data_IF_264304273236
#
_entry.id   IF_264304273236
#
_cell.length_a   1.000
_cell.length_b   1.000
_cell.length_c   1.000
_cell.angle_alpha   90.00
_cell.angle_beta   90.00
_cell.angle_gamma   90.00
#
_symmetry.space_group_name_H-M   'P 1'
#
loop_
_entity.id
_entity.type
_entity.pdbx_description
1 polymer ?
#
# COMPACT_ATOMS: atom_id res chain seq x y z
N UNK A 1 6.06 3.08 -39.04
CA UNK A 1 7.47 2.72 -37.50
C UNK A 1 6.98 1.51 -37.12
N UNK A 2 8.10 0.17 -37.79
CA UNK A 2 7.35 -0.77 -36.91
C UNK A 2 7.98 -0.30 -35.64
N UNK A 3 7.10 -1.07 -34.44
CA UNK A 3 7.44 -1.17 -32.84
C UNK A 3 7.81 -2.16 -32.89
N UNK A 4 9.54 -2.60 -32.79
CA UNK A 4 10.13 -3.16 -31.99
C UNK A 4 9.73 -3.83 -31.22
N UNK A 5 9.14 -5.25 -31.99
CA UNK A 5 8.55 -6.23 -30.77
C UNK A 5 9.07 -6.41 -28.82
N UNK A 6 8.50 -5.62 -28.26
CA UNK A 6 8.51 -5.55 -26.85
C UNK A 6 9.47 -7.25 -26.41
N UNK A 7 10.95 -7.00 -25.39
CA UNK A 7 10.88 -8.36 -24.63
C UNK A 7 10.16 -8.11 -23.26
N UNK A 8 9.75 -9.27 -22.97
CA UNK A 8 9.15 -9.54 -21.98
C UNK A 8 9.51 -9.35 -20.86
N UNK A 9 11.10 -9.28 -21.06
CA UNK A 9 11.71 -8.35 -19.41
C UNK A 9 11.51 -6.97 -19.57
N UNK A 10 11.43 -6.36 -20.35
CA UNK A 10 11.20 -4.67 -20.66
C UNK A 10 10.15 -4.68 -19.98
N UNK A 11 8.63 -5.59 -20.66
CA UNK A 11 7.38 -5.35 -20.02
C UNK A 11 7.28 -5.74 -18.49
N UNK A 12 8.21 -6.64 -17.82
CA UNK A 12 7.69 -6.91 -16.66
C UNK A 12 8.42 -5.21 -15.82
N UNK A 13 9.55 -5.09 -16.08
CA UNK A 13 10.39 -3.81 -15.46
C UNK A 13 10.15 -2.49 -15.67
N UNK A 14 8.83 -2.21 -16.66
CA UNK A 14 8.04 -1.18 -16.96
C UNK A 14 6.53 -1.33 -16.20
N UNK A 15 6.21 -2.31 -16.10
CA UNK A 15 4.64 -2.63 -15.26
C UNK A 15 5.81 -2.40 -13.68
N UNK A 16 6.03 -3.02 -13.32
CA UNK A 16 7.35 -2.66 -11.94
C UNK A 16 7.73 -1.43 -11.88
N UNK A 17 8.28 -0.25 -12.70
CA UNK A 17 8.80 0.71 -12.28
C UNK A 17 7.55 1.71 -12.31
N UNK A 18 5.96 1.46 -12.78
CA UNK A 18 4.67 1.96 -13.00
C UNK A 18 4.12 1.99 -11.56
N UNK A 19 4.54 0.88 -10.68
CA UNK A 19 3.52 0.52 -9.28
C UNK A 19 4.82 0.94 -8.43
N UNK A 20 6.42 0.91 -8.89
CA UNK A 20 6.97 1.80 -7.97
C UNK A 20 6.87 3.17 -7.57
N UNK A 21 6.61 3.46 -8.33
CA UNK A 21 6.59 5.15 -8.14
C UNK A 21 5.10 5.38 -6.78
N UNK A 22 4.71 4.12 -6.49
CA UNK A 22 3.64 4.60 -5.19
C UNK A 22 4.66 4.68 -4.27
N UNK A 23 5.12 3.36 -4.16
CA UNK A 23 5.96 2.79 -3.30
C UNK A 23 7.25 4.09 -2.84
N UNK A 24 7.73 4.72 -3.78
CA UNK A 24 8.83 5.75 -4.07
C UNK A 24 8.08 6.65 -2.98
N UNK A 25 6.79 7.13 -3.65
CA UNK A 25 6.66 8.36 -3.31
C UNK A 25 5.89 8.24 -1.62
N UNK A 26 5.36 7.02 -1.18
CA UNK A 26 5.82 6.88 0.14
C UNK A 26 6.54 6.26 1.19
N UNK A 27 7.45 5.81 0.45
CA UNK A 27 8.49 5.47 1.54
C UNK A 27 9.85 6.53 1.96
N UNK A 28 10.22 6.66 0.28
CA UNK A 28 11.03 7.68 0.43
C UNK A 28 10.99 9.18 1.16
N UNK A 29 9.82 9.66 1.75
CA UNK A 29 10.01 10.56 2.76
C UNK A 29 9.77 10.19 4.51
N UNK A 30 9.67 8.98 4.57
CA UNK A 30 9.86 8.26 5.86
C UNK A 30 11.02 8.90 6.68
N UNK A 31 12.15 9.01 6.32
CA UNK A 31 13.16 9.95 6.83
C UNK A 31 13.28 11.00 7.20
N UNK A 32 12.70 11.71 6.07
CA UNK A 32 12.12 13.17 6.40
C UNK A 32 10.59 13.92 6.97
N UNK A 33 10.40 12.97 7.31
CA UNK A 33 8.84 13.40 7.99
C UNK A 33 8.81 14.18 9.02
N UNK A 34 9.66 14.58 9.83
CA UNK A 34 9.84 15.63 11.00
C UNK A 34 10.68 17.04 10.42
N UNK A 35 11.70 16.87 9.61
CA UNK A 35 11.91 18.21 9.06
C UNK A 35 10.70 18.51 8.00
N UNK A 36 10.32 17.89 7.36
CA UNK A 36 9.04 18.21 6.39
C UNK A 36 7.77 19.13 7.04
N UNK A 37 7.46 18.72 8.40
CA UNK A 37 6.66 18.85 9.12
C UNK A 37 7.06 20.01 9.96
N UNK A 38 8.52 19.78 10.58
CA UNK A 38 8.81 21.37 11.36
C UNK A 38 8.49 22.44 9.93
N UNK A 39 9.24 22.17 8.77
CA UNK A 39 9.38 23.25 7.49
C UNK A 39 7.80 23.84 7.37
N UNK A 40 6.70 22.81 7.41
CA UNK A 40 5.36 23.41 7.08
C UNK A 40 4.37 23.93 8.59
N UNK A 41 5.46 23.66 9.70
CA UNK A 41 4.56 24.86 10.84
C UNK A 41 4.25 23.82 11.84
N UNK A 42 4.17 22.25 11.63
CA UNK A 42 3.42 21.87 12.44
C UNK A 42 4.12 21.49 13.72
N UNK A 43 3.87 21.64 14.91
CA UNK A 43 4.32 21.00 16.42
C UNK A 43 4.17 19.87 16.70
N UNK A 44 3.59 19.32 15.88
CA UNK A 44 3.34 17.70 16.31
C UNK A 44 3.26 16.72 15.87
N UNK A 45 4.16 15.66 15.95
CA UNK A 45 4.35 14.42 15.37
C UNK A 45 3.17 13.49 14.37
N UNK A 46 2.03 13.66 15.40
CA UNK A 46 1.12 13.54 14.32
C UNK A 46 0.64 13.73 13.67
N UNK A 47 0.64 15.16 13.17
CA UNK A 47 0.62 15.91 11.95
C UNK A 47 1.78 15.36 11.18
N UNK A 48 2.52 15.25 11.07
CA UNK A 48 3.63 14.93 9.86
C UNK A 48 2.92 13.37 9.68
N UNK A 49 3.08 12.25 10.45
CA UNK A 49 2.14 10.92 10.19
C UNK A 49 0.78 11.56 9.15
N UNK A 50 -0.11 12.26 9.02
CA UNK A 50 -0.94 12.87 8.33
C UNK A 50 -0.20 12.56 6.61
N UNK A 51 1.01 12.88 6.37
CA UNK A 51 2.08 13.26 4.72
C UNK A 51 1.51 11.34 4.46
N UNK A 52 1.59 10.76 5.36
CA UNK A 52 1.82 9.41 5.02
C UNK A 52 0.38 8.59 4.70
N UNK A 53 -0.65 9.03 6.10
CA UNK A 53 -2.02 8.46 5.93
C UNK A 53 -2.51 8.86 4.58
N UNK A 54 -2.42 10.47 4.35
CA UNK A 54 -3.34 11.07 3.54
C UNK A 54 -3.15 10.84 2.30
N UNK A 55 -1.80 10.43 1.78
CA UNK A 55 -1.33 9.59 0.13
C UNK A 55 -2.53 8.30 0.25
N UNK A 56 -2.37 7.67 0.82
CA UNK A 56 -3.77 6.29 0.90
C UNK A 56 -5.19 6.55 0.84
N UNK A 57 -5.13 7.79 1.61
CA UNK A 57 -6.72 8.07 1.29
C UNK A 57 -7.01 8.45 -0.12
N UNK A 58 -5.80 9.60 -0.46
CA UNK A 58 -6.00 9.47 -2.21
C UNK A 58 -5.97 8.41 -2.86
N UNK A 59 -4.92 7.98 -2.65
CA UNK A 59 -5.22 6.13 -3.78
C UNK A 59 -6.50 5.79 -3.27
N UNK A 60 -7.00 5.20 -2.76
CA UNK A 60 -7.76 4.55 -2.08
C UNK A 60 -9.42 5.17 -3.17
N UNK A 61 -9.70 6.64 -2.99
CA UNK A 61 -10.25 7.48 -3.87
C UNK A 61 -9.94 7.05 -5.44
N UNK A 62 -8.97 7.53 -5.86
CA UNK A 62 -8.27 6.95 -7.27
C UNK A 62 -8.58 5.84 -7.68
N UNK A 63 -8.40 4.93 -6.88
CA UNK A 63 -8.67 3.28 -7.13
C UNK A 63 -10.02 2.73 -7.70
N UNK A 64 -10.97 4.20 -7.31
CA UNK A 64 -12.77 4.00 -7.63
C UNK A 64 -12.93 3.90 -8.97
N UNK A 65 -12.09 4.87 -9.27
CA UNK A 65 -12.16 5.75 -10.76
C UNK A 65 -11.60 5.19 -11.75
N UNK A 66 -9.80 5.15 -11.62
CA UNK A 66 -8.79 4.36 -12.48
C UNK A 66 -9.60 3.62 -13.39
N UNK A 67 -10.06 2.82 -12.39
CA UNK A 67 -10.12 1.33 -13.12
C UNK A 67 -11.84 1.38 -14.45
N UNK A 68 -12.77 2.16 -13.95
CA UNK A 68 -13.77 2.52 -14.92
C UNK A 68 -13.25 3.11 -15.97
N UNK A 69 -12.51 4.42 -15.54
CA UNK A 69 -11.91 5.22 -16.86
C UNK A 69 -10.90 4.55 -17.79
N UNK A 70 -10.12 3.98 -17.18
CA UNK A 70 -9.52 3.15 -18.16
C UNK A 70 -10.37 1.80 -19.07
N UNK A 71 -11.07 1.18 -18.46
CA UNK A 71 -12.09 0.06 -19.31
C UNK A 71 -13.03 1.11 -20.62
N UNK A 72 -13.32 2.55 -20.10
CA UNK A 72 -13.99 2.81 -21.13
C UNK A 72 -12.45 3.69 -22.47
N UNK A 73 -11.73 4.59 -21.75
CA UNK A 73 -10.78 5.57 -22.65
C UNK A 73 -10.02 4.91 -23.30
N UNK A 74 -9.15 3.31 -22.73
CA UNK A 74 -8.11 2.72 -22.73
C UNK A 74 -7.15 3.00 -21.32
N UNK A 75 -6.05 2.01 -21.28
CA UNK A 75 -5.37 2.00 -19.86
C UNK A 75 -4.04 2.98 -20.03
N UNK A 76 -3.63 3.67 -21.47
CA UNK A 76 -2.42 4.54 -21.62
C UNK A 76 -3.13 6.05 -21.46
N UNK A 77 -4.34 6.78 -21.53
CA UNK A 77 -4.80 7.70 -21.67
C UNK A 77 -5.22 8.24 -19.79
N UNK A 78 -5.30 6.92 -19.42
CA UNK A 78 -5.60 7.25 -17.87
C UNK A 78 -4.63 6.81 -17.43
N UNK A 79 -3.54 6.27 -17.73
CA UNK A 79 -2.08 6.39 -16.72
C UNK A 79 -1.49 7.80 -17.32
N UNK A 80 -1.90 8.75 -18.65
CA UNK A 80 -1.07 9.80 -18.14
C UNK A 80 -2.01 11.02 -17.97
N UNK A 81 -2.87 10.69 -17.48
CA UNK A 81 -4.16 11.91 -16.89
C UNK A 81 -3.48 11.37 -15.67
N UNK A 82 -3.77 9.93 -14.61
CA UNK A 82 -2.98 9.77 -13.03
C UNK A 82 -1.59 10.10 -13.12
N UNK A 83 -0.98 10.35 -13.86
CA UNK A 83 0.58 11.39 -13.94
C UNK A 83 0.35 12.82 -14.18
N UNK A 84 -0.38 13.35 -15.12
CA UNK A 84 -0.63 14.46 -14.71
C UNK A 84 -1.29 15.38 -13.32
N UNK A 85 -1.55 14.71 -12.73
CA UNK A 85 -2.29 14.55 -11.02
C UNK A 85 -1.06 14.98 -10.59
N UNK A 86 -0.27 13.62 -10.57
CA UNK A 86 0.63 13.19 -9.64
C UNK A 86 1.76 14.93 -9.97
N UNK A 87 2.41 14.80 -11.21
CA UNK A 87 3.46 15.94 -10.88
C UNK A 87 2.90 17.50 -10.85
N UNK A 88 1.23 17.32 -11.01
CA UNK A 88 1.05 18.67 -9.98
C UNK A 88 0.90 18.60 -8.93
N UNK A 89 0.81 17.56 -8.41
CA UNK A 89 0.39 17.38 -6.74
C UNK A 89 1.73 17.35 -6.19
N UNK A 90 3.03 16.75 -6.61
CA UNK A 90 4.23 16.84 -6.61
C UNK A 90 4.68 18.48 -6.66
N UNK A 91 4.04 19.15 -7.44
CA UNK A 91 4.62 20.45 -7.00
C UNK A 91 4.00 21.30 -6.47
N UNK A 92 2.80 21.10 -5.71
CA UNK A 92 2.54 21.73 -4.98
C UNK A 92 3.12 21.33 -3.57
N UNK A 93 3.18 19.94 -3.28
CA UNK A 93 4.06 19.34 -1.99
C UNK A 93 5.66 20.35 -2.26
N UNK A 94 6.30 20.42 -3.35
CA UNK A 94 7.73 20.93 -3.51
C UNK A 94 7.16 22.84 -2.99
N UNK A 95 6.07 23.44 -3.08
CA UNK A 95 6.06 24.80 -2.20
C UNK A 95 5.22 24.72 -1.53
N UNK A 96 5.22 23.67 -0.76
CA UNK A 96 4.01 24.01 -0.08
C UNK A 96 4.91 24.47 1.13
N UNK A 97 3.90 25.49 2.49
CA UNK A 97 4.12 26.42 3.23
C UNK A 97 3.27 25.82 4.73
N UNK A 98 2.29 25.41 4.65
CA UNK A 98 1.41 24.98 5.20
C UNK A 98 1.17 23.82 5.53
N UNK A 99 0.53 23.17 6.37
CA UNK A 99 0.35 21.64 6.72
C UNK A 99 -0.77 21.26 6.03
N UNK A 100 -2.03 22.18 5.59
CA UNK A 100 -2.77 22.14 4.51
C UNK A 100 -2.04 22.01 3.13
N UNK A 101 -1.48 22.64 2.95
CA UNK A 101 -0.93 23.15 1.23
C UNK A 101 -0.74 21.24 0.88
N UNK A 102 -0.02 20.86 2.54
CA UNK A 102 0.95 19.79 2.09
C UNK A 102 0.23 18.33 1.78
N UNK A 103 -0.89 18.54 2.70
CA UNK A 103 -2.18 17.13 3.16
C UNK A 103 -3.12 16.95 1.52
N UNK A 104 -3.17 18.31 1.20
CA UNK A 104 -4.24 18.51 -0.03
C UNK A 104 -3.02 18.06 -1.52
N UNK A 105 -1.97 17.94 -1.35
CA UNK A 105 -0.96 17.86 -2.17
C UNK A 105 -0.57 16.16 -1.90
N UNK A 106 -0.68 15.90 -0.70
CA UNK A 106 -0.09 14.53 -1.30
C UNK A 106 -1.78 13.79 -0.85
N UNK A 107 -3.16 14.20 -0.57
CA UNK A 107 -4.06 13.37 -1.64
C UNK A 107 -3.92 13.63 -2.68
N UNK A 108 -3.98 14.31 -3.33
CA UNK A 108 -3.85 14.60 -4.99
C UNK A 108 -2.80 13.40 -5.57
N UNK A 109 -1.52 13.49 -4.89
CA UNK A 109 -0.46 12.20 -5.51
C UNK A 109 -1.10 11.07 -4.95
N UNK A 110 -2.01 10.93 -4.17
CA UNK A 110 -2.28 9.87 -4.18
C UNK A 110 -3.34 8.80 -5.23
N UNK A 111 -4.42 10.42 -5.50
CA UNK A 111 -5.29 10.19 -6.39
C UNK A 111 -4.47 9.72 -7.93
N UNK A 112 -3.63 10.15 -8.24
CA UNK A 112 -2.86 10.75 -9.71
C UNK A 112 -1.91 8.92 -9.81
N UNK A 113 -1.55 8.46 -8.38
CA UNK A 113 -0.59 7.83 -8.40
C UNK A 113 -1.64 6.18 -8.22
N UNK A 114 -2.86 6.34 -7.92
CA UNK A 114 -3.82 5.07 -8.32
C UNK A 114 -3.99 4.55 -9.92
N UNK A 115 -3.96 5.53 -10.61
CA UNK A 115 -3.66 4.76 -12.06
C UNK A 115 -2.42 4.12 -12.55
N UNK A 116 -1.53 4.72 -12.59
CA UNK A 116 -0.39 4.16 -13.12
C UNK A 116 -0.06 2.39 -12.19
N UNK A 117 -0.43 2.52 -10.86
CA UNK A 117 -0.54 1.23 -9.79
C UNK A 117 -1.91 0.26 -10.65
N UNK A 118 -2.82 0.54 -10.31
CA UNK A 118 -3.95 0.15 -10.52
C UNK A 118 -3.94 -0.60 -12.13
N UNK A 119 -3.66 0.06 -13.03
CA UNK A 119 -3.80 -0.29 -14.66
C UNK A 119 -2.19 -0.82 -14.87
N UNK A 120 -0.98 -1.14 -14.07
CA UNK A 120 0.11 -1.92 -14.31
C UNK A 120 -0.39 -3.69 -14.44
N UNK A 121 -1.35 -3.74 -13.47
CA UNK A 121 -1.90 -5.30 -13.04
C UNK A 121 -3.05 -5.14 -14.15
N UNK A 122 -4.13 -4.57 -14.49
CA UNK A 122 -4.48 -4.79 -15.52
C UNK A 122 -3.80 -4.93 -16.95
N UNK A 123 -3.00 -4.61 -17.23
CA UNK A 123 -2.19 -4.48 -18.56
C UNK A 123 -1.71 -5.66 -18.44
N UNK A 124 -0.80 -6.44 -17.04
CA UNK A 124 -0.78 -7.55 -17.31
C UNK A 124 -1.70 -8.61 -17.57
N UNK A 125 -2.86 -8.32 -16.93
CA UNK A 125 -4.02 -9.28 -17.15
C UNK A 125 -4.16 -9.27 -18.76
N UNK A 126 -4.30 -8.34 -19.45
CA UNK A 126 -4.39 -7.78 -20.74
C UNK A 126 -3.98 -8.67 -21.75
N UNK A 127 -2.80 -8.85 -21.28
CA UNK A 127 -1.55 -9.32 -22.36
C UNK A 127 -1.07 -10.51 -22.19
N UNK A 128 -1.69 -11.19 -20.70
CA UNK A 128 -1.04 -12.91 -20.54
C UNK A 128 -2.77 -13.25 -20.10
N UNK A 129 -2.26 -14.77 -19.73
CA UNK A 129 -3.88 -15.59 -18.89
C UNK A 129 -3.33 -16.70 -18.55
N UNK A 130 -3.61 -17.35 -17.36
CA UNK A 130 -3.52 -18.32 -17.02
C UNK A 130 -1.83 -18.34 -16.37
N UNK A 131 -1.68 -19.32 -15.96
CA UNK A 131 -0.18 -19.66 -15.30
C UNK A 131 0.89 -18.89 -15.86
N UNK A 132 0.78 -18.50 -17.11
CA UNK A 132 1.78 -17.77 -17.47
C UNK A 132 1.46 -15.94 -17.27
N UNK A 133 0.22 -15.88 -17.09
CA UNK A 133 0.32 -14.15 -16.04
C UNK A 133 0.77 -14.43 -14.57
N UNK A 134 0.16 -15.66 -14.31
CA UNK A 134 0.58 -15.31 -12.51
C UNK A 134 2.29 -15.27 -12.43
N UNK A 135 2.94 -16.34 -13.62
CA UNK A 135 4.35 -15.38 -13.36
C UNK A 135 5.13 -14.33 -13.78
N UNK A 136 4.42 -13.94 -14.60
CA UNK A 136 4.31 -12.51 -15.08
C UNK A 136 4.36 -11.22 -13.63
N UNK A 137 3.41 -11.75 -12.93
CA UNK A 137 2.93 -10.68 -11.74
C UNK A 137 4.06 -11.19 -10.50
N UNK A 138 4.46 -12.59 -10.58
CA UNK A 138 5.21 -12.60 -9.66
C UNK A 138 6.50 -11.94 -9.87
N UNK A 139 7.39 -11.24 -10.68
CA UNK A 139 8.09 -10.90 -11.41
C UNK A 139 7.88 -9.53 -11.02
N UNK A 140 6.76 -8.68 -11.88
CA UNK A 140 6.69 -7.68 -11.07
C UNK A 140 6.48 -7.05 -9.83
N UNK A 141 5.94 -7.93 -9.07
CA UNK A 141 5.48 -7.80 -7.66
C UNK A 141 6.78 -8.04 -6.52
N UNK A 142 8.14 -8.78 -6.99
CA UNK A 142 9.00 -9.53 -6.72
C UNK A 142 9.84 -7.75 -6.79
N UNK A 143 9.90 -7.01 -8.25
CA UNK A 143 10.67 -6.31 -8.13
C UNK A 143 9.90 -4.65 -7.24
N UNK A 144 8.85 -4.63 -7.28
CA UNK A 144 8.26 -4.00 -6.48
C UNK A 144 8.20 -3.96 -4.79
N UNK A 145 8.28 -5.12 -4.43
CA UNK A 145 8.44 -5.50 -2.85
C UNK A 145 10.20 -5.00 -2.58
N UNK A 146 11.17 -4.84 -3.47
CA UNK A 146 12.25 -4.02 -3.54
C UNK A 146 12.73 -2.84 -3.26
N UNK A 147 11.05 -1.87 -3.60
CA UNK A 147 11.19 -0.71 -3.51
C UNK A 147 11.18 -0.16 -2.06
N UNK A 148 10.73 -0.56 -1.24
CA UNK A 148 10.39 0.05 0.03
C UNK A 148 11.64 -0.42 1.06
N UNK A 149 12.88 -1.90 -0.04
CA UNK A 149 14.02 -1.83 1.07
C UNK A 149 14.64 -0.28 0.48
N UNK A 150 14.78 -0.20 -0.41
CA UNK A 150 15.50 1.23 -1.11
C UNK A 150 15.29 2.34 -0.80
N UNK A 151 13.95 2.55 -1.03
CA UNK A 151 13.48 3.90 -0.88
C UNK A 151 13.67 4.60 0.10
N UNK A 152 13.81 4.33 1.50
CA UNK A 152 14.06 5.13 2.62
C UNK A 152 15.47 5.89 2.47
N UNK A 153 16.68 4.64 1.99
CA UNK A 153 18.01 5.23 2.11
C UNK A 153 17.93 5.94 0.95
N UNK A 154 17.50 5.98 -0.31
CA UNK A 154 17.34 6.66 -1.15
C UNK A 154 16.63 8.63 -0.70
N UNK A 155 15.50 8.06 0.10
CA UNK A 155 14.79 9.25 0.53
C UNK A 155 16.22 10.20 1.67
N UNK A 156 16.73 9.41 2.69
CA UNK A 156 17.88 9.78 3.40
C UNK A 156 18.82 10.99 2.73
N UNK A 157 19.55 10.13 1.86
CA UNK A 157 20.86 10.68 0.79
C UNK A 157 20.22 12.04 0.11
N UNK A 158 18.84 12.26 -0.46
CA UNK A 158 18.32 13.35 -0.79
C UNK A 158 18.15 13.91 0.23
N UNK A 159 17.93 13.89 1.41
CA UNK A 159 17.42 14.82 2.68
C UNK A 159 18.90 15.28 2.74
N UNK A 160 19.55 14.91 2.93
CA UNK A 160 21.04 15.07 3.62
C UNK A 160 21.68 16.10 2.90
N UNK A 161 21.86 15.65 1.34
CA UNK A 161 22.59 16.60 0.53
C UNK A 161 21.49 17.93 0.20
N UNK A 162 20.47 17.69 -0.65
CA UNK A 162 19.52 18.70 -1.28
C UNK A 162 18.55 19.15 -0.44
N UNK A 163 18.14 18.85 1.14
CA UNK A 163 17.13 19.13 1.67
C UNK A 163 15.93 18.42 0.83
N UNK A 164 14.95 18.54 2.05
CA UNK A 164 13.45 17.49 1.82
C UNK A 164 12.68 17.91 0.53
N UNK A 165 12.91 18.94 -0.53
CA UNK A 165 12.22 19.17 -1.42
C UNK A 165 12.51 18.09 -3.02
N UNK A 166 13.70 18.15 -2.52
CA UNK A 166 14.73 16.94 -3.27
C UNK A 166 13.43 15.46 -3.29
N UNK A 167 13.51 15.17 -2.34
CA UNK A 167 13.03 13.75 -2.30
C UNK A 167 11.44 13.93 -3.21
N UNK A 168 10.69 14.74 -3.17
CA UNK A 168 9.63 14.94 -4.38
C UNK A 168 10.08 15.31 -6.03
N UNK A 169 11.36 15.86 -6.06
CA UNK A 169 11.69 16.50 -7.12
C UNK A 169 12.49 15.14 -7.91
N UNK A 170 12.79 14.63 -6.79
CA UNK A 170 13.90 12.98 -7.40
C UNK A 170 12.56 12.11 -8.37
N UNK A 171 11.29 11.97 -6.99
CA UNK A 171 10.23 11.28 -7.56
C UNK A 171 9.93 11.56 -9.05
N UNK A 172 9.25 13.28 -9.42
CA UNK A 172 9.16 13.46 -10.23
C UNK A 172 10.04 13.52 -11.62
N UNK A 173 11.26 13.38 -11.47
CA UNK A 173 12.68 12.77 -12.52
C UNK A 173 12.24 11.54 -13.20
N UNK A 174 12.18 10.49 -11.76
CA UNK A 174 11.81 8.92 -12.01
C UNK A 174 10.65 9.06 -12.65
N UNK A 175 9.22 9.15 -12.23
CA UNK A 175 8.25 9.81 -12.82
C UNK A 175 8.30 9.91 -14.36
N UNK A 176 8.91 10.68 -14.46
CA UNK A 176 9.11 11.29 -16.21
C UNK A 176 9.50 10.57 -17.00
N UNK A 177 11.02 9.98 -16.15
CA UNK A 177 11.91 9.08 -17.12
C UNK A 177 10.87 7.56 -17.42
N UNK A 178 10.02 6.95 -16.83
CA UNK A 178 9.20 5.71 -16.42
C UNK A 178 7.96 6.24 -17.79
N UNK A 179 7.23 7.66 -17.29
CA UNK A 179 6.09 7.81 -18.36
C UNK A 179 6.69 7.60 -19.78
N UNK A 180 7.91 8.30 -20.11
CA UNK A 180 8.63 9.10 -20.91
C UNK A 180 8.84 7.15 -22.00
N UNK A 181 9.56 6.67 -21.09
CA UNK A 181 9.78 4.91 -21.58
C UNK A 181 8.04 4.32 -22.20
N UNK A 182 7.46 4.59 -21.26
CA UNK A 182 5.82 4.03 -20.77
C UNK A 182 5.19 4.37 -22.52
N UNK A 183 5.32 5.56 -22.40
CA UNK A 183 4.81 6.46 -23.86
C UNK A 183 5.21 5.91 -25.56
N UNK A 184 6.94 6.00 -25.31
CA UNK A 184 7.49 4.90 -26.24
C UNK A 184 6.98 3.48 -26.56
N UNK A 185 6.95 2.67 -25.81
CA UNK A 185 7.27 1.38 -25.66
C UNK A 185 5.61 0.68 -25.46
N UNK A 186 5.07 1.26 -24.70
CA UNK A 186 4.02 0.45 -24.42
C UNK A 186 3.08 0.45 -25.52
N UNK A 187 2.25 -0.35 -26.18
CA UNK A 187 1.13 -0.47 -26.81
C UNK A 187 0.22 -0.29 -25.99
N UNK A 188 -1.16 0.49 -26.48
CA UNK A 188 -2.76 0.58 -26.04
C UNK A 188 -2.74 -1.03 -25.70
N UNK A 189 -3.18 -1.45 -24.26
CA UNK A 189 -3.74 -3.11 -24.15
C UNK A 189 -4.87 -3.74 -24.24
N UNK A 190 -5.84 -2.82 -23.65
CA UNK A 190 -7.61 -2.54 -24.39
C UNK A 190 -8.32 -2.57 -25.40
N UNK A 191 -7.75 -3.62 -26.05
CA UNK A 191 -8.53 -3.65 -28.09
C UNK A 191 -9.97 -2.60 -27.13
N UNK A 192 -10.43 -1.96 -28.39
CA UNK A 192 -11.18 -0.91 -29.06
C UNK A 192 -12.84 -2.14 -28.70
N UNK A 193 -13.07 -3.26 -28.94
CA UNK A 193 -14.28 -4.40 -28.68
C UNK A 193 -14.42 -4.20 -27.52
N UNK A 194 -13.76 -4.33 -26.77
CA UNK A 194 -13.38 -4.46 -25.19
C UNK A 194 -13.59 -3.27 -24.32
N UNK A 195 -14.06 -2.01 -24.54
CA UNK A 195 -13.91 -1.11 -24.22
C UNK A 195 -15.61 -0.96 -24.30
N UNK A 196 -15.87 -0.09 -22.56
CA UNK A 196 -16.74 -0.47 -21.74
C UNK A 196 -17.80 0.85 -21.61
N UNK A 197 -18.74 1.51 -22.06
CA UNK A 197 -19.33 2.76 -21.97
C UNK A 197 -19.09 3.59 -20.58
N UNK A 198 -18.93 3.99 -20.03
CA UNK A 198 -19.02 4.27 -19.03
C UNK A 198 -20.34 4.93 -18.71
N UNK A 199 -21.01 3.91 -17.73
CA UNK A 199 -22.17 4.16 -16.54
C UNK A 199 -22.16 4.31 -15.52
N UNK A 200 -22.69 4.72 -14.76
CA UNK A 200 -22.53 5.45 -13.04
C UNK A 200 -23.43 4.31 -12.60
N UNK A 201 -24.38 3.79 -13.71
CA UNK A 201 -25.29 2.75 -13.23
C UNK A 201 -24.72 1.37 -13.01
N UNK A 202 -23.87 0.83 -13.37
CA UNK A 202 -22.81 -0.40 -13.39
C UNK A 202 -22.13 -0.25 -12.10
N UNK A 203 -21.33 0.58 -11.72
CA UNK A 203 -20.88 1.28 -10.19
C UNK A 203 -21.98 1.00 -9.48
N UNK A 204 -23.23 1.46 -9.32
CA UNK A 204 -24.17 1.35 -8.31
C UNK A 204 -24.84 0.00 -8.40
N UNK A 205 -24.70 -0.41 -9.70
CA UNK A 205 -25.22 -2.16 -9.61
C UNK A 205 -24.23 -3.16 -8.98
N UNK A 206 -22.91 -2.83 -9.28
CA UNK A 206 -21.71 -3.88 -8.93
C UNK A 206 -21.62 -3.70 -7.16
N UNK A 207 -21.39 -2.32 -6.62
CA UNK A 207 -21.74 -2.08 -5.45
C UNK A 207 -22.88 -2.47 -4.42
N UNK A 208 -24.33 -2.85 -5.46
CA UNK A 208 -25.14 -3.32 -4.45
C UNK A 208 -24.85 -5.08 -4.47
N UNK A 209 -24.60 -5.12 -5.43
CA UNK A 209 -24.23 -6.98 -5.75
C UNK A 209 -22.72 -7.65 -4.79
N UNK A 210 -22.26 -5.89 -4.55
CA UNK A 210 -20.92 -6.95 -3.49
C UNK A 210 -21.42 -6.66 -2.44
N UNK A 211 -22.34 -5.73 -1.88
CA UNK A 211 -23.19 -5.61 -0.79
C UNK A 211 -24.27 -7.07 -0.38
N UNK A 212 -24.28 -8.02 -1.05
CA UNK A 212 -25.21 -8.81 -0.64
C UNK A 212 -23.92 -10.20 -0.55
N UNK A 213 -22.83 -10.15 -1.00
CA UNK A 213 -21.95 -11.10 -0.33
C UNK A 213 -21.04 -11.14 1.21
N UNK A 214 -22.23 -11.62 1.81
CA UNK A 214 -21.17 -11.40 2.87
C UNK A 214 -19.74 -11.87 3.51
N UNK A 215 -19.25 -12.75 2.58
CA UNK A 215 -17.83 -13.27 2.68
C UNK A 215 -16.97 -12.23 1.90
N UNK A 216 -17.34 -11.29 0.68
CA UNK A 216 -16.58 -10.35 0.52
C UNK A 216 -16.82 -8.92 1.26
N UNK A 217 -17.38 -8.58 1.73
CA UNK A 217 -17.65 -7.43 3.18
C UNK A 217 -16.69 -8.09 4.23
N UNK A 218 -16.92 -9.41 5.11
CA UNK A 218 -16.16 -10.03 5.67
C UNK A 218 -14.25 -9.56 5.46
N UNK A 219 -13.93 -10.20 4.65
CA UNK A 219 -12.87 -10.04 4.32
C UNK A 219 -12.03 -9.04 3.31
N UNK A 220 -12.85 -8.01 3.46
CA UNK A 220 -12.55 -6.71 2.97
C UNK A 220 -12.79 -5.96 4.72
N UNK A 221 -13.60 -6.42 5.49
CA UNK A 221 -12.88 -5.19 6.91
C UNK A 221 -11.44 -5.86 7.54
N UNK A 222 -11.66 -6.88 7.04
CA UNK A 222 -10.49 -7.31 7.90
C UNK A 222 -9.09 -6.99 7.51
N UNK A 223 -9.58 -7.13 5.88
CA UNK A 223 -8.04 -6.08 5.09
C UNK A 223 -8.13 -4.85 5.51
N UNK A 224 -8.94 -4.05 5.65
CA UNK A 224 -9.06 -2.57 6.73
C UNK A 224 -8.26 -2.46 8.01
N UNK A 225 -8.42 -3.64 8.49
CA UNK A 225 -7.71 -3.64 10.34
C UNK A 225 -6.31 -3.82 9.98
N UNK A 226 -6.23 -5.01 8.99
CA UNK A 226 -4.60 -5.21 8.45
C UNK A 226 -4.07 -3.84 7.91
N UNK A 227 -4.67 -3.22 7.03
CA UNK A 227 -4.22 -2.39 6.21
C UNK A 227 -3.83 -0.92 7.11
N UNK A 228 -4.78 -1.15 8.16
CA UNK A 228 -4.77 -0.02 9.16
C UNK A 228 -3.14 0.06 10.18
N UNK A 229 -3.69 -1.03 10.64
CA UNK A 229 -2.39 -1.62 11.58
C UNK A 229 -0.81 -1.30 10.52
N UNK A 230 -1.12 -1.88 9.72
CA UNK A 230 0.54 -1.58 8.50
C UNK A 230 0.39 -0.04 8.29
N UNK A 231 -0.48 0.96 7.87
CA UNK A 231 -0.36 2.06 7.90
C UNK A 231 0.33 3.12 9.16
N UNK A 232 -0.47 2.23 10.13
CA UNK A 232 0.16 2.98 11.96
C UNK A 232 1.46 3.02 11.71
N UNK A 233 1.74 1.91 11.16
CA UNK A 233 3.83 1.74 11.11
C UNK A 233 4.00 2.00 10.40
N UNK A 234 3.64 2.76 9.24
CA UNK A 234 4.78 3.53 8.18
C UNK A 234 4.36 4.72 8.76
N UNK A 235 3.30 5.43 9.45
CA UNK A 235 3.17 6.86 9.49
C UNK A 235 4.27 6.63 11.36
N UNK A 236 4.61 6.04 11.95
CA UNK A 236 4.98 6.12 13.10
C UNK A 236 6.47 5.32 13.16
N UNK A 237 6.80 5.04 12.02
CA UNK A 237 8.22 3.91 12.09
C UNK A 237 9.28 5.07 12.45
N UNK A 238 9.28 6.10 11.60
CA UNK A 238 10.53 7.53 11.92
C UNK A 238 10.84 7.42 13.42
N UNK A 239 9.39 8.00 13.65
CA UNK A 239 8.98 8.08 15.02
C UNK A 239 10.07 7.63 16.30
N UNK A 240 9.71 6.45 16.11
CA UNK A 240 10.43 5.11 17.18
C UNK A 240 11.66 4.54 16.69
N UNK A 241 11.93 4.54 15.28
CA UNK A 241 13.65 4.05 15.13
C UNK A 241 14.45 5.39 15.63
N UNK A 242 13.84 6.56 15.06
CA UNK A 242 15.09 7.53 15.07
C UNK A 242 14.69 8.55 16.30
N UNK A 243 13.53 8.62 16.57
CA UNK A 243 13.15 9.47 18.30
C UNK A 243 13.59 8.67 19.38
N UNK A 244 12.79 7.81 19.68
CA UNK A 244 12.63 7.14 20.77
C UNK A 244 13.96 5.79 21.01
N UNK A 245 14.67 5.50 19.98
CA UNK A 245 15.78 4.87 20.27
C UNK A 245 17.25 5.59 19.59
N UNK A 246 16.96 6.76 18.88
CA UNK A 246 18.16 7.26 18.40
C UNK A 246 18.85 6.53 17.33
N UNK A 247 18.11 5.90 16.46
CA UNK A 247 18.88 5.36 15.23
C UNK A 247 18.02 5.48 14.46
N UNK A 248 19.60 6.82 13.91
CA UNK A 248 18.92 7.56 12.47
C UNK A 248 19.15 7.54 11.45
N UNK A 249 21.12 6.78 11.69
CA UNK A 249 21.39 6.07 10.67
C UNK A 249 21.19 4.54 10.11
N UNK A 250 20.46 4.19 11.11
CA UNK A 250 20.07 3.00 10.97
C UNK A 250 18.58 2.52 10.62
N UNK A 251 18.27 4.23 10.74
CA UNK A 251 16.22 3.18 10.38
C UNK A 251 15.88 2.94 8.68
N UNK A 252 17.20 3.24 8.01
CA UNK A 252 16.76 2.43 6.36
C UNK A 252 16.95 1.28 6.25
N UNK A 253 17.65 0.74 6.94
CA UNK A 253 18.17 -0.49 6.66
C UNK A 253 16.91 -1.92 7.80
N UNK A 254 17.04 -1.01 9.06
CA UNK A 254 15.72 -1.39 9.78
C UNK A 254 14.65 -1.57 9.19
N UNK A 255 13.85 -0.65 8.55
CA UNK A 255 12.56 -0.97 7.77
C UNK A 255 12.73 -1.43 6.41
N UNK A 256 13.93 -1.53 5.66
CA UNK A 256 14.44 -2.39 4.87
C UNK A 256 13.84 -4.16 5.31
N UNK A 257 14.69 -4.22 6.27
CA UNK A 257 14.39 -5.69 7.23
C UNK A 257 12.72 -5.85 7.36
N UNK A 258 11.95 -5.08 7.59
CA UNK A 258 10.74 -5.46 7.91
C UNK A 258 10.07 -5.39 5.89
N UNK A 259 10.57 -5.00 5.11
CA UNK A 259 9.80 -4.66 4.55
C UNK A 259 10.23 -6.60 3.74
N UNK A 260 11.75 -6.85 3.46
CA UNK A 260 12.18 -8.20 3.35
C UNK A 260 11.60 -9.33 3.97
N UNK A 261 11.00 -9.29 5.64
CA UNK A 261 9.81 -9.98 5.97
C UNK A 261 8.70 -10.63 5.38
N UNK A 262 7.96 -9.18 4.92
CA UNK A 262 6.79 -9.17 3.88
C UNK A 262 7.02 -9.95 3.25
N UNK A 263 8.05 -9.90 1.69
CA UNK A 263 8.54 -10.13 0.89
C UNK A 263 8.66 -11.83 1.14
N UNK A 264 9.63 -12.14 2.20
CA UNK A 264 9.29 -13.85 2.04
C UNK A 264 7.86 -14.45 2.44
N UNK A 265 7.33 -13.88 3.08
CA UNK A 265 6.39 -14.25 3.71
C UNK A 265 5.20 -13.98 2.94
N UNK A 266 5.10 -13.14 1.72
CA UNK A 266 4.54 -13.30 0.01
C UNK A 266 4.87 -14.25 -0.85
N UNK A 267 6.12 -14.43 -0.80
CA UNK A 267 7.02 -15.53 -1.43
C UNK A 267 6.42 -16.88 -0.94
N UNK A 268 6.59 -17.19 -0.08
CA UNK A 268 6.46 -18.44 0.55
C UNK A 268 4.98 -18.87 0.51
N UNK A 269 4.09 -17.75 0.95
CA UNK A 269 2.46 -17.82 0.66
C UNK A 269 2.32 -18.58 -0.24
N UNK A 270 2.91 -18.32 -1.45
CA UNK A 270 2.66 -18.52 -3.02
C UNK A 270 2.86 -20.45 -2.79
N UNK A 271 3.68 -20.75 -2.64
CA UNK A 271 3.85 -22.52 -2.31
C UNK A 271 3.17 -23.09 -1.29
N UNK A 272 2.81 -22.41 0.13
CA UNK A 272 2.07 -23.03 1.00
C UNK A 272 0.41 -22.95 0.41
N UNK A 273 -0.07 -21.86 0.73
CA UNK A 273 -1.48 -21.45 -0.03
C UNK A 273 -1.95 -22.52 -0.71
N UNK A 274 -1.40 -23.20 -1.73
CA UNK A 274 -1.35 -24.30 -2.66
C UNK A 274 -2.29 -25.74 -1.63
N UNK A 275 -1.19 -26.16 -0.76
CA UNK A 275 -1.46 -27.10 0.55
C UNK A 275 -2.10 -26.95 1.39
N UNK A 276 -2.39 -25.76 1.95
CA UNK A 276 -3.04 -25.69 3.03
C UNK A 276 -4.64 -25.03 3.16
N UNK A 277 -4.84 -24.15 1.69
CA UNK A 277 -5.76 -23.41 1.54
C UNK A 277 -5.67 -21.68 1.56
N UNK A 278 -5.94 -20.76 1.73
CA UNK A 278 -6.30 -19.65 1.78
C UNK A 278 -7.42 -19.31 3.21
N UNK A 279 -8.61 -19.96 3.73
CA UNK A 279 -8.83 -19.74 4.75
C UNK A 279 -8.06 -19.88 6.25
N UNK A 280 -7.47 -21.58 6.24
CA UNK A 280 -6.46 -21.82 7.15
C UNK A 280 -5.11 -20.75 7.48
N UNK A 281 -5.08 -20.53 6.36
CA UNK A 281 -3.55 -19.48 6.41
C UNK A 281 -4.08 -18.20 7.01
N UNK A 282 -5.21 -18.00 6.43
CA UNK A 282 -5.71 -16.48 7.11
C UNK A 282 -5.88 -16.65 8.60
N UNK A 283 -6.28 -17.84 9.05
CA UNK A 283 -7.06 -17.94 10.25
C UNK A 283 -5.69 -18.22 11.61
N UNK A 284 -4.49 -18.86 10.74
CA UNK A 284 -3.25 -19.08 11.32
C UNK A 284 -2.74 -18.16 12.06
N UNK A 285 -2.46 -16.98 10.26
CA UNK A 285 -1.66 -15.84 10.60
C UNK A 285 -1.89 -14.49 11.45
N UNK A 286 -3.69 -14.77 11.54
CA UNK A 286 -4.18 -13.67 12.33
C UNK A 286 -4.06 -14.00 13.15
N UNK A 287 -4.27 -15.41 13.88
CA UNK A 287 -3.98 -15.62 14.89
C UNK A 287 -2.24 -15.28 15.79
N UNK A 288 -1.23 -15.45 15.02
CA UNK A 288 0.09 -15.31 15.71
C UNK A 288 -0.03 -13.82 15.34
N UNK A 289 -0.15 -12.98 14.62
CA UNK A 289 -0.55 -11.33 14.75
C UNK A 289 -0.95 -11.10 15.85
N UNK A 290 -2.17 -11.36 16.69
CA UNK A 290 -2.92 -11.29 17.78
C UNK A 290 -1.85 -11.83 18.98
N UNK A 291 -1.43 -12.73 18.85
CA UNK A 291 -0.79 -13.79 19.81
C UNK A 291 0.48 -12.90 20.17
N UNK A 292 1.48 -12.40 18.89
CA UNK A 292 2.38 -11.36 18.94
C UNK A 292 2.38 -10.22 19.76
N UNK A 293 1.02 -9.22 19.18
CA UNK A 293 1.17 -8.59 20.09
C UNK A 293 0.36 -8.24 21.22
N UNK A 294 -0.10 -9.22 21.71
CA UNK A 294 -0.81 -10.04 23.57
C UNK A 294 0.59 -9.86 23.77
N UNK A 295 1.24 -10.99 23.63
CA UNK A 295 2.69 -11.00 24.16
C UNK A 295 3.26 -9.59 24.93
N UNK A 296 3.68 -9.10 23.35
CA UNK A 296 4.37 -7.71 23.76
C UNK A 296 3.81 -6.80 25.02
N UNK A 297 2.58 -6.58 24.47
CA UNK A 297 1.70 -5.64 26.03
C UNK A 297 1.53 -6.37 27.11
N UNK A 298 1.41 -7.76 27.31
CA UNK A 298 1.47 -8.00 28.50
C UNK A 298 3.27 -7.62 29.48
N UNK A 299 3.48 -8.67 28.49
CA UNK A 299 5.53 -8.39 28.52
C UNK A 299 5.79 -6.84 29.21
N UNK A 300 5.82 -5.94 28.07
CA UNK A 300 5.90 -4.49 28.42
C UNK A 300 4.99 -3.33 29.08
N UNK A 301 4.09 -3.96 29.81
CA UNK A 301 2.87 -3.01 30.30
C UNK A 301 3.36 -2.07 31.37
N UNK A 302 3.34 -0.83 30.92
CA UNK A 302 3.74 0.19 32.22
C UNK A 302 5.55 0.38 31.90
N UNK A 303 6.21 -0.54 31.22
CA UNK A 303 7.53 -0.16 30.85
C UNK A 303 7.75 1.01 29.53
N UNK A 304 9.20 1.19 29.92
CA UNK A 304 10.21 1.77 28.87
C UNK A 304 9.99 0.97 27.72
N UNK A 305 10.15 1.60 26.39
CA UNK A 305 10.88 0.45 25.23
C UNK A 305 11.92 -0.48 25.51
N UNK A 306 11.08 -1.45 24.78
CA UNK A 306 11.98 -2.94 25.38
C UNK A 306 13.56 -2.91 24.46
N UNK A 307 14.61 -3.72 24.78
CA UNK A 307 15.81 -3.35 23.34
C UNK A 307 15.73 -3.62 22.17
N UNK A 308 16.47 -2.89 21.57
CA UNK A 308 15.58 -2.68 20.08
C UNK A 308 15.72 -4.33 19.25
N UNK A 309 16.44 -5.42 19.55
CA UNK A 309 16.59 -6.86 19.28
C UNK A 309 15.23 -7.30 19.42
N UNK A 310 14.16 -6.80 20.45
CA UNK A 310 12.87 -7.26 20.64
C UNK A 310 11.96 -7.02 20.10
N UNK A 311 12.13 -5.67 19.71
CA UNK A 311 11.01 -4.56 19.04
C UNK A 311 11.16 -5.02 17.62
N UNK A 312 12.60 -5.28 17.26
CA UNK A 312 12.79 -5.26 15.83
C UNK A 312 12.01 -6.96 15.53
N UNK A 313 12.60 -7.65 16.39
CA UNK A 313 11.99 -9.20 15.95
C UNK A 313 10.27 -9.28 16.64
N UNK A 314 9.81 -8.56 17.14
CA UNK A 314 8.59 -8.61 17.13
C UNK A 314 7.64 -8.08 15.98
N UNK A 315 8.29 -6.73 15.18
CA UNK A 315 8.26 -6.01 14.34
C UNK A 315 8.17 -7.57 12.70
N UNK A 316 9.49 -7.96 12.86
CA UNK A 316 9.77 -9.05 11.59
C UNK A 316 8.43 -9.78 11.99
N UNK A 317 8.33 -10.46 13.28
CA UNK A 317 7.01 -11.75 13.42
C UNK A 317 5.64 -10.83 12.46
N UNK A 318 5.26 -9.78 13.49
CA UNK A 318 4.27 -9.09 12.84
C UNK A 318 4.27 -8.79 11.31
N UNK A 319 5.08 -8.58 10.56
CA UNK A 319 5.29 -8.04 9.35
C UNK A 319 4.99 -9.50 8.40
N UNK A 320 5.74 -10.67 9.02
CA UNK A 320 5.52 -11.53 8.07
C UNK A 320 4.04 -12.27 7.83
N UNK A 321 3.17 -12.36 9.45
CA UNK A 321 2.38 -12.39 9.50
C UNK A 321 1.02 -11.38 8.38
N UNK A 322 1.57 -10.07 8.43
CA UNK A 322 1.06 -9.07 7.25
C UNK A 322 1.07 -9.91 5.58
N UNK A 323 2.03 -10.61 5.51
CA UNK A 323 2.79 -10.70 4.06
C UNK A 323 1.99 -11.63 3.82
N UNK A 324 1.40 -12.91 4.72
CA UNK A 324 0.30 -13.90 4.32
C UNK A 324 -1.04 -13.47 4.34
N UNK A 325 -1.65 -12.23 5.22
CA UNK A 325 -2.80 -11.98 5.11
C UNK A 325 -2.85 -11.05 3.86
N UNK A 326 -2.20 -10.27 3.21
CA UNK A 326 -2.83 -9.35 2.41
C UNK A 326 -3.19 -9.68 1.42
N UNK A 327 -2.56 -10.88 0.90
CA UNK A 327 -3.10 -11.93 -0.86
C UNK A 327 -4.20 -12.47 -0.14
N UNK A 328 -3.98 -13.45 1.07
CA UNK A 328 -4.92 -14.43 1.36
C UNK A 328 -6.72 -13.28 1.47
N UNK A 329 -6.89 -12.58 2.20
CA UNK A 329 -7.92 -11.66 2.54
C UNK A 329 -8.31 -11.03 1.34
N UNK A 330 -7.59 -10.32 0.09
CA UNK A 330 -8.11 -9.63 -0.82
C UNK A 330 -8.41 -10.79 -1.89
N UNK A 331 -7.53 -11.90 -2.15
CA UNK A 331 -8.02 -13.19 -2.66
C UNK A 331 -9.62 -13.71 -2.16
N UNK A 332 -9.83 -13.83 -0.85
CA UNK A 332 -11.06 -14.22 -0.35
C UNK A 332 -12.47 -13.51 -0.54
N UNK A 333 -11.71 -12.31 -0.56
CA UNK A 333 -12.68 -11.16 -0.49
C UNK A 333 -13.53 -11.36 -2.22
N UNK A 334 -12.42 -11.08 -2.91
CA UNK A 334 -13.17 -11.44 -4.22
C UNK A 334 -13.11 -12.81 -4.55
N UNK A 335 -13.32 -13.80 -4.15
CA UNK A 335 -13.73 -15.38 -5.31
C UNK A 335 -15.47 -15.61 -4.73
N UNK A 336 -15.96 -14.77 -4.08
CA UNK A 336 -17.86 -14.96 -4.18
C UNK A 336 -18.04 -13.77 -5.40
N UNK A 337 -17.32 -12.87 -5.53
CA UNK A 337 -17.66 -11.67 -6.95
C UNK A 337 -16.77 -11.53 -7.95
N UNK A 338 -16.25 -13.13 -8.87
CA UNK A 338 -15.77 -12.46 -9.78
C UNK A 338 -16.58 -12.01 -10.86
N UNK A 339 -17.34 -12.08 -11.20
CA UNK A 339 -18.19 -11.65 -12.13
C UNK A 339 -18.08 -10.03 -11.64
N UNK A 340 -17.79 -9.63 -10.95
CA UNK A 340 -17.83 -7.94 -11.15
C UNK A 340 -16.06 -7.59 -10.42
N UNK A 341 -15.64 -8.34 -9.87
CA UNK A 341 -13.95 -8.46 -10.35
C UNK A 341 -13.08 -6.95 -10.32
N UNK A 342 -13.65 -5.74 -11.17
CA UNK A 342 -13.03 -4.82 -11.22
C UNK A 342 -13.66 -4.22 -10.50
N UNK A 343 -14.58 -4.13 -9.70
CA UNK A 343 -15.67 -2.86 -9.00
C UNK A 343 -15.59 -3.48 -7.88
N UNK A 344 -15.13 -4.83 -7.36
CA UNK A 344 -15.47 -5.49 -6.40
C UNK A 344 -14.03 -5.38 -6.12
N UNK A 345 -12.60 -5.65 -6.59
CA UNK A 345 -11.18 -5.13 -6.44
C UNK A 345 -11.30 -3.46 -6.36
N UNK A 346 -12.01 -2.52 -6.67
CA UNK A 346 -12.27 -1.44 -6.78
C UNK A 346 -12.50 -0.60 -4.98
N UNK A 347 -13.50 -1.44 -5.09
CA UNK A 347 -14.52 -1.04 -3.59
C UNK A 347 -13.96 -2.38 -2.18
N UNK A 348 -12.86 -2.96 -2.50
CA UNK A 348 -11.61 -3.89 -1.58
C UNK A 348 -10.65 -2.94 -1.10
N UNK A 349 -10.14 -2.29 -2.17
CA UNK A 349 -8.79 -1.45 -1.88
C UNK A 349 -9.67 0.15 -1.25
N UNK A 350 -10.66 0.17 -1.73
CA UNK A 350 -11.09 1.96 -1.70
C UNK A 350 -11.67 1.55 0.10
N UNK A 351 -12.23 0.72 0.75
CA UNK A 351 -13.06 0.20 1.95
C UNK A 351 -11.93 -0.23 2.97
N UNK A 352 -10.64 -0.87 2.43
CA UNK A 352 -9.88 -1.06 3.09
C UNK A 352 -9.05 -0.04 3.68
N UNK A 353 -8.19 0.85 2.47
CA UNK A 353 -7.88 2.28 2.76
C UNK A 353 -9.00 3.36 3.54
N UNK A 354 -9.93 3.25 3.38
CA UNK A 354 -10.80 4.41 4.20
C UNK A 354 -10.85 4.06 5.43
N UNK A 355 -11.19 2.31 6.14
CA UNK A 355 -10.94 2.30 7.49
C UNK A 355 -9.38 2.43 7.93
N UNK A 356 -8.61 2.48 7.27
CA UNK A 356 -7.38 2.49 7.76
C UNK A 356 -6.49 3.81 7.73
N UNK A 357 -7.09 4.74 7.64
CA UNK A 357 -6.94 6.27 7.70
C UNK A 357 -7.33 6.53 9.12
N UNK A 358 -8.09 6.51 9.78
CA UNK A 358 -8.43 6.68 11.20
C UNK A 358 -7.87 5.62 12.10
N UNK A 359 -7.85 4.42 11.45
CA UNK A 359 -7.53 3.51 12.57
C UNK A 359 -5.51 4.23 12.90
N UNK A 360 -4.93 4.12 11.57
CA UNK A 360 -3.71 5.05 11.81
C UNK A 360 -3.36 6.53 12.08
N UNK A 361 -4.39 7.44 11.99
CA UNK A 361 -4.43 8.70 12.67
C UNK A 361 -4.67 8.71 14.95
N UNK A 362 -5.72 7.45 14.98
CA UNK A 362 -5.98 7.57 16.07
C UNK A 362 -4.80 6.81 16.87
N UNK A 363 -3.98 5.66 16.21
CA UNK A 363 -3.59 4.54 17.17
C UNK A 363 -2.16 5.73 17.25
N UNK A 364 -1.74 6.59 15.74
CA UNK A 364 -0.35 7.51 16.05
C UNK A 364 -0.52 8.04 16.52
N UNK A 365 -1.25 8.83 17.19
CA UNK A 365 -1.20 10.05 18.29
C UNK A 365 -1.04 9.47 19.23
N UNK A 366 -1.26 8.33 19.83
CA UNK A 366 -0.68 7.89 20.97
C UNK A 366 1.12 6.93 21.03
N UNK A 367 1.41 7.02 20.05
CA UNK A 367 3.16 6.45 19.58
C UNK A 367 3.83 7.60 19.80
N UNK A 368 3.72 8.18 21.61
CA UNK A 368 5.25 9.60 20.86
C UNK A 368 6.09 9.17 22.45
N UNK A 369 5.95 8.15 23.23
CA UNK A 369 7.30 7.77 24.41
C UNK A 369 7.91 6.82 23.55
N UNK A 370 7.01 5.67 23.85
CA UNK A 370 7.48 4.46 23.73
C UNK A 370 6.52 3.53 22.19
N UNK A 371 6.84 2.43 21.81
CA UNK A 371 6.25 1.40 20.32
C UNK A 371 4.91 1.10 20.96
N UNK A 372 4.84 0.38 23.02
CA UNK A 372 3.00 0.09 23.11
C UNK A 372 2.29 0.90 22.61
N UNK A 373 1.85 2.01 22.39
CA UNK A 373 0.18 2.36 21.96
C UNK A 373 0.65 1.49 20.47
N UNK A 374 1.10 1.12 19.82
CA UNK A 374 1.34 0.44 18.42
C UNK A 374 0.79 -0.76 18.42
N UNK A 375 1.63 -1.52 19.71
CA UNK A 375 1.22 -2.90 19.31
C UNK A 375 -0.36 -2.95 20.38
N UNK A 376 -0.75 -2.31 21.44
CA UNK A 376 -2.43 -2.15 21.92
C UNK A 376 -3.06 -2.04 20.42
N UNK A 377 -3.10 -1.01 19.55
CA UNK A 377 -3.58 -0.92 18.20
C UNK A 377 -3.30 -2.20 17.21
N UNK A 378 -2.29 -2.58 17.16
CA UNK A 378 -2.16 -4.30 16.79
C UNK A 378 -3.24 -5.08 17.09
N UNK A 379 -3.05 -5.02 18.91
CA UNK A 379 -4.10 -5.93 19.45
C UNK A 379 -5.76 -6.21 19.05
N UNK A 380 -5.88 -4.59 19.29
CA UNK A 380 -7.25 -4.18 19.63
C UNK A 380 -7.66 -4.70 17.63
N UNK A 381 -7.05 -3.96 16.87
CA UNK A 381 -7.22 -4.53 15.38
C UNK A 381 -7.48 -5.97 15.49
N UNK A 382 -6.43 -6.97 15.98
CA UNK A 382 -6.23 -8.33 15.68
C UNK A 382 -7.41 -8.94 16.54
N UNK A 383 -7.99 -9.23 17.59
CA UNK A 383 -9.18 -9.05 18.39
C UNK A 383 -10.15 -8.95 17.24
N UNK A 384 -10.55 -7.60 16.46
CA UNK A 384 -11.70 -7.35 16.20
C UNK A 384 -11.70 -8.56 14.97
N UNK A 385 -10.50 -8.57 14.44
CA UNK A 385 -10.27 -8.97 13.37
C UNK A 385 -10.90 -10.38 13.36
N UNK A 386 -10.08 -11.36 14.59
CA UNK A 386 -10.57 -12.43 14.92
C UNK A 386 -12.26 -12.63 14.94
N UNK A 387 -12.88 -11.85 16.23
CA UNK A 387 -14.36 -11.67 16.73
C UNK A 387 -15.17 -11.88 15.19
N UNK A 388 -14.53 -10.99 14.25
CA UNK A 388 -15.55 -10.72 13.04
C UNK A 388 -15.40 -12.32 12.35
N UNK A 389 -14.12 -13.09 12.22
CA UNK A 389 -14.18 -14.18 11.55
C UNK A 389 -14.58 -15.81 11.94
N UNK A 390 -14.53 -15.17 13.39
CA UNK A 390 -15.23 -16.47 13.78
C UNK A 390 -16.71 -16.08 14.01
N UNK A 391 -17.30 -14.86 14.49
CA UNK A 391 -19.43 -14.26 13.99
C UNK A 391 -19.64 -14.79 12.55
N UNK A 392 -19.06 -14.79 11.44
CA UNK A 392 -19.32 -15.49 10.78
C UNK A 392 -19.27 -16.73 10.21
N UNK A 393 -18.12 -17.10 10.56
CA UNK A 393 -18.21 -18.37 10.45
C UNK A 393 -19.13 -19.70 10.95
N UNK A 394 -20.26 -19.44 11.47
CA UNK A 394 -21.29 -19.98 11.52
C UNK A 394 -22.52 -19.84 10.38
N UNK A 395 -22.41 -19.09 9.68
CA UNK A 395 -22.96 -18.70 8.64
C UNK A 395 -22.54 -18.98 7.20
N UNK A 396 -21.22 -19.75 7.14
CA UNK A 396 -20.30 -20.10 6.17
C UNK A 396 -20.33 -21.51 6.36
N UNK A 397 -20.95 -22.08 7.04
CA UNK A 397 -21.15 -24.00 6.84
C UNK A 397 -22.69 -24.37 6.99
#
# INVERSE_FOLDING_TARGET
MQIKQKSQTEFILMMACLMSLVALSIDALLPALNVIGISVGTSSNSDSQLLITMIFLGLGLGQLVAGQFSDSFGRKPVVYAGFSVFVIASIICVYSKSLEMMVFGRILQGIGLSAPRTLSIAMVRDSYSGDYMARIMSFVVSIFILVPVVAPTLGKIMLDNFGWQSIFTSQLIFGAIVVAWFYKRQPETLKEIHRKKLKLSLFKTGTLEFLKHNDAILFTLLSGFITGSFMVFLGTSQQIFQEQYGLVEEFPYIFGAMAISVGIATFVNGTVVMKFGMKKLVMFFLSMFTLVSLFYVIIFYGKVNPPIEILVISFALQFFAIGFLFGNLRSLAMQPIGHIAGIGSALNGFVSTVMAVPIAGYIGKYVVVTAYPLFVGFLICGCISMILLFSFRKKIN
#
